data_IF_699349509653
#
_entry.id   IF_699349509653
#
_cell.length_a   1.000
_cell.length_b   1.000
_cell.length_c   1.000
_cell.angle_alpha   90.00
_cell.angle_beta   90.00
_cell.angle_gamma   90.00
#
_symmetry.space_group_name_H-M   'P 1'
#
loop_
_entity.id
_entity.type
_entity.pdbx_description
1 polymer ?
#
# COMPACT_ATOMS: atom_id res chain seq x y z
N UNK A 1 0.35 16.85 -3.03
CA UNK A 1 -0.76 17.13 -2.96
C UNK A 1 -1.85 16.66 -2.33
N UNK A 2 -2.05 14.64 -2.38
CA UNK A 2 -2.84 14.25 -1.21
C UNK A 2 -2.53 14.70 -0.01
N UNK A 3 -1.45 14.52 0.30
CA UNK A 3 -1.53 14.78 1.89
C UNK A 3 -2.42 16.25 2.43
N UNK A 4 -1.76 17.21 1.36
CA UNK A 4 -2.45 18.72 1.74
C UNK A 4 -4.44 18.25 1.74
N UNK A 5 -4.61 18.02 0.66
CA UNK A 5 -5.56 17.25 0.55
C UNK A 5 -6.46 16.26 1.78
N UNK A 6 -5.59 15.72 2.38
CA UNK A 6 -6.67 14.77 3.26
C UNK A 6 -6.21 15.84 5.11
N UNK A 7 -5.32 16.52 5.04
CA UNK A 7 -5.37 17.45 6.19
C UNK A 7 -6.46 18.35 6.14
N UNK A 8 -6.90 18.99 5.01
CA UNK A 8 -8.13 20.09 4.94
C UNK A 8 -9.34 19.50 4.82
N UNK A 9 -9.71 17.83 4.03
CA UNK A 9 -10.30 17.88 4.01
C UNK A 9 -11.48 16.12 4.72
N UNK A 10 -10.71 15.52 5.09
CA UNK A 10 -10.69 14.37 5.69
C UNK A 10 -9.30 14.00 6.76
N UNK A 11 -8.89 14.73 7.66
CA UNK A 11 -8.17 14.74 8.77
C UNK A 11 -8.06 13.26 10.03
N UNK A 12 -9.45 12.84 9.50
CA UNK A 12 -9.64 11.70 10.55
C UNK A 12 -8.92 10.46 9.68
N UNK A 13 -8.46 10.55 8.35
CA UNK A 13 -8.19 9.48 7.43
C UNK A 13 -6.23 9.71 7.82
N UNK A 14 -6.29 8.84 9.29
CA UNK A 14 -4.39 9.12 10.01
C UNK A 14 -3.17 8.42 9.49
N UNK A 15 -4.24 7.31 8.97
CA UNK A 15 -3.58 6.39 7.96
C UNK A 15 -2.86 6.61 6.93
N UNK A 16 -3.68 7.22 5.72
CA UNK A 16 -3.38 7.39 4.56
C UNK A 16 -2.89 9.25 5.20
N UNK A 17 -2.77 9.51 5.99
CA UNK A 17 -2.17 10.79 6.29
C UNK A 17 -0.72 10.52 6.68
N UNK A 18 -0.38 9.60 7.33
CA UNK A 18 0.50 8.91 7.87
C UNK A 18 1.95 8.34 6.76
N UNK A 19 0.89 7.39 5.56
CA UNK A 19 1.36 7.36 5.05
C UNK A 19 2.40 8.14 3.76
N UNK A 20 1.49 9.06 3.50
CA UNK A 20 1.98 9.94 2.84
C UNK A 20 3.21 10.74 3.46
N UNK A 21 2.82 11.18 4.67
CA UNK A 21 4.26 11.70 5.81
C UNK A 21 5.40 10.65 5.14
N UNK A 22 5.50 9.42 5.71
CA UNK A 22 6.42 8.52 5.50
C UNK A 22 7.05 8.10 4.24
N UNK A 23 6.31 7.92 3.04
CA UNK A 23 6.70 8.25 1.75
C UNK A 23 7.57 9.51 1.15
N UNK A 24 6.81 10.57 2.10
CA UNK A 24 7.91 12.04 1.86
C UNK A 24 8.90 12.15 2.50
N UNK A 25 8.94 11.56 3.50
CA UNK A 25 10.38 11.31 4.03
C UNK A 25 11.46 10.52 4.04
N UNK A 26 11.09 9.42 3.34
CA UNK A 26 11.64 8.82 2.46
C UNK A 26 12.36 9.17 1.36
N UNK A 27 11.14 9.96 0.56
CA UNK A 27 12.31 10.98 -0.38
C UNK A 27 12.69 11.49 -0.08
N UNK A 28 12.01 12.92 0.96
CA UNK A 28 13.19 13.77 1.35
C UNK A 28 14.72 13.28 1.61
N UNK A 29 14.59 12.40 1.95
CA UNK A 29 15.71 11.51 2.62
C UNK A 29 16.51 11.08 1.22
N UNK A 30 16.24 10.25 0.44
CA UNK A 30 16.74 9.79 -0.65
C UNK A 30 17.43 10.94 -1.19
N UNK A 31 16.09 11.91 -1.87
CA UNK A 31 16.57 13.39 -2.21
C UNK A 31 17.68 13.97 -2.16
N UNK A 32 17.90 14.45 -0.93
CA UNK A 32 18.40 15.99 -0.78
C UNK A 32 19.23 15.24 0.41
N UNK A 33 19.59 14.29 1.51
CA UNK A 33 20.64 13.67 1.79
C UNK A 33 21.70 12.88 1.55
N UNK A 34 21.25 11.96 0.64
CA UNK A 34 22.05 11.19 0.13
C UNK A 34 22.41 11.15 -0.99
N UNK A 35 21.19 11.99 -2.30
CA UNK A 35 21.24 11.53 -3.54
C UNK A 35 21.46 9.97 -4.01
N UNK A 36 21.53 9.10 -3.86
CA UNK A 36 21.31 8.56 -4.27
C UNK A 36 20.42 7.48 -3.46
N UNK A 37 20.58 6.15 -3.99
CA UNK A 37 19.86 4.80 -3.93
C UNK A 37 17.90 5.04 -4.43
N UNK A 38 17.90 6.22 -5.46
CA UNK A 38 17.08 6.21 -6.12
C UNK A 38 15.93 4.93 -6.62
N UNK A 39 17.03 3.93 -6.88
CA UNK A 39 16.37 2.70 -7.72
C UNK A 39 15.69 1.98 -6.64
N UNK A 40 15.93 1.47 -5.73
CA UNK A 40 15.31 1.14 -4.52
C UNK A 40 13.49 1.45 -4.12
N UNK A 41 14.15 2.56 -3.86
CA UNK A 41 12.63 4.08 -3.53
C UNK A 41 11.88 3.90 -4.81
N UNK A 42 12.07 4.00 -6.15
CA UNK A 42 11.51 4.14 -7.31
C UNK A 42 10.48 2.65 -7.70
N UNK A 43 11.33 1.60 -7.07
CA UNK A 43 10.55 0.34 -7.25
C UNK A 43 9.44 -0.14 -6.48
N UNK A 44 9.77 0.36 -5.04
CA UNK A 44 8.66 0.59 -4.49
C UNK A 44 7.06 1.23 -4.72
N UNK A 45 7.58 2.60 -5.31
CA UNK A 45 6.79 3.78 -6.14
C UNK A 45 6.15 2.52 -7.08
N UNK A 46 6.84 2.12 -8.43
CA UNK A 46 6.02 1.84 -9.13
C UNK A 46 5.27 0.65 -8.90
N UNK A 47 5.53 -0.51 -7.39
CA UNK A 47 4.66 -1.46 -6.69
C UNK A 47 3.35 -0.81 -6.22
N UNK A 48 3.48 0.55 -5.54
CA UNK A 48 2.74 1.47 -5.06
C UNK A 48 1.81 1.76 -6.53
N UNK A 49 2.39 2.61 -7.39
CA UNK A 49 1.27 3.11 -8.87
C UNK A 49 0.35 2.08 -9.07
N UNK A 50 0.69 0.67 -9.64
CA UNK A 50 0.51 -0.47 -9.98
C UNK A 50 -0.75 -0.54 -9.36
N UNK A 51 -0.61 -0.84 -7.94
CA UNK A 51 -1.70 -0.63 -7.10
C UNK A 51 -3.02 0.34 -6.61
N UNK A 52 -2.40 1.27 -7.16
CA UNK A 52 -2.89 2.72 -6.86
C UNK A 52 -4.43 2.97 -7.58
N UNK A 53 -4.16 2.55 -8.73
CA UNK A 53 -4.95 2.66 -9.95
C UNK A 53 -6.40 2.08 -9.74
N UNK A 54 -5.81 0.66 -9.35
CA UNK A 54 -6.77 -0.29 -9.37
C UNK A 54 -7.52 -0.31 -7.58
N UNK A 55 -7.03 0.50 -7.01
CA UNK A 55 -6.75 0.67 -5.68
C UNK A 55 -8.22 1.82 -5.58
N UNK A 56 -7.66 2.75 -6.24
CA UNK A 56 -7.96 4.31 -6.25
C UNK A 56 -9.86 3.83 -7.06
N UNK A 57 -10.13 2.97 -7.95
CA UNK A 57 -11.45 2.59 -8.59
C UNK A 57 -11.97 1.87 -7.77
N UNK A 58 -11.37 0.48 -7.46
CA UNK A 58 -12.07 0.05 -6.25
C UNK A 58 -12.69 0.82 -5.12
N UNK A 59 -12.08 1.70 -4.41
CA UNK A 59 -12.28 2.90 -3.69
C UNK A 59 -13.75 3.96 -3.76
N UNK A 60 -13.57 4.08 -4.80
CA UNK A 60 -14.58 5.12 -5.49
C UNK A 60 -15.85 4.34 -5.67
N UNK A 61 -15.59 3.28 -6.71
CA UNK A 61 -16.79 2.34 -6.48
C UNK A 61 -17.59 1.85 -5.77
N UNK A 62 -16.99 1.53 -3.78
CA UNK A 62 -17.56 1.58 -2.74
C UNK A 62 -18.00 2.91 -2.18
N UNK A 63 -17.54 3.70 -2.42
CA UNK A 63 -18.01 5.06 -2.01
C UNK A 63 -19.53 5.38 -2.48
N UNK A 64 -19.77 4.85 -3.82
CA UNK A 64 -21.05 5.43 -4.60
C UNK A 64 -21.51 4.03 -4.62
N UNK A 65 -21.52 3.38 -4.20
CA UNK A 65 -22.17 1.53 -4.59
C UNK A 65 -23.84 1.71 -4.47
N UNK A 66 -24.10 2.46 -3.22
CA UNK A 66 -25.02 2.85 -3.03
C UNK A 66 -25.85 3.56 -3.85
N UNK A 67 -25.52 4.64 -4.42
CA UNK A 67 -26.09 5.55 -5.30
C UNK A 67 -26.28 5.09 -6.49
N UNK A 68 -25.51 4.19 -7.13
CA UNK A 68 -25.33 4.12 -8.68
C UNK A 68 -25.11 2.83 -8.41
N UNK A 69 -26.03 2.09 -9.40
CA UNK A 69 -25.87 1.03 -9.67
C UNK A 69 -25.06 0.44 -10.57
N UNK A 70 -24.42 1.25 -11.40
CA UNK A 70 -22.86 0.72 -12.66
C UNK A 70 -21.63 0.76 -11.13
N UNK A 71 -21.69 1.69 -10.58
CA UNK A 71 -20.72 1.28 -9.14
C UNK A 71 -20.50 -0.08 -8.31
N UNK A 72 -21.79 0.01 -7.61
CA UNK A 72 -21.94 -1.47 -7.38
C UNK A 72 -21.56 -2.77 -7.98
N UNK A 73 -22.10 -2.60 -9.21
CA UNK A 73 -21.59 -3.72 -10.51
C UNK A 73 -19.99 -3.80 -10.33
N UNK A 74 -19.29 -2.57 -10.47
CA UNK A 74 -18.04 -2.11 -10.68
C UNK A 74 -17.44 -2.81 -9.32
N UNK A 75 -17.36 -2.43 -8.17
CA UNK A 75 -17.13 -2.97 -6.91
C UNK A 75 -17.37 -4.47 -6.57
N UNK A 76 -18.64 -5.18 -7.05
CA UNK A 76 -18.43 -5.87 -6.61
C UNK A 76 -17.52 -6.99 -7.80
N UNK A 77 -17.04 -6.74 -9.01
CA UNK A 77 -16.55 -7.35 -10.25
C UNK A 77 -15.07 -7.00 -9.72
N UNK A 78 -14.89 -6.06 -9.49
CA UNK A 78 -13.37 -5.74 -8.68
C UNK A 78 -12.83 -6.11 -7.69
N UNK A 79 -13.72 -6.67 -6.83
CA UNK A 79 -12.88 -6.71 -5.27
C UNK A 79 -12.36 -7.42 -5.47
N UNK A 80 -13.02 -8.66 -6.06
CA UNK A 80 -11.80 -10.26 -5.76
C UNK A 80 -10.71 -10.10 -6.55
N UNK A 81 -11.08 -9.69 -7.58
CA UNK A 81 -9.65 -9.35 -8.36
C UNK A 81 -8.82 -8.57 -7.94
N UNK A 82 -8.67 -7.46 -7.31
CA UNK A 82 -8.34 -6.41 -6.46
C UNK A 82 -7.55 -7.02 -5.19
N UNK A 83 -8.71 -7.62 -4.38
CA UNK A 83 -7.72 -8.41 -3.52
C UNK A 83 -6.91 -9.26 -3.41
N UNK A 84 -7.00 -10.39 -4.40
CA UNK A 84 -6.07 -11.13 -4.83
C UNK A 84 -4.98 -10.18 -5.74
N UNK A 85 -4.63 -9.72 -6.07
CA UNK A 85 -4.04 -8.65 -7.04
C UNK A 85 -3.16 -7.74 -5.73
N UNK A 86 -3.83 -7.61 -5.15
CA UNK A 86 -3.18 -6.51 -3.86
C UNK A 86 -2.41 -7.50 -2.60
N UNK A 87 -3.03 -8.73 -2.55
CA UNK A 87 -2.36 -9.58 -2.02
C UNK A 87 -1.09 -10.50 -2.29
N UNK A 88 -1.35 -10.33 -3.84
CA UNK A 88 -0.02 -10.93 -4.27
C UNK A 88 1.33 -9.89 -4.53
N UNK A 89 0.82 -8.48 -4.60
CA UNK A 89 1.61 -7.36 -4.89
C UNK A 89 2.75 -6.75 -3.41
N UNK A 90 1.41 -6.96 -2.36
CA UNK A 90 2.15 -6.52 -0.86
C UNK A 90 2.71 -7.96 0.44
N UNK A 91 1.96 -8.93 -0.23
CA UNK A 91 2.32 -10.53 0.32
C UNK A 91 3.75 -10.87 -0.09
N UNK A 92 3.83 -11.02 -1.29
CA UNK A 92 5.05 -11.40 -2.32
C UNK A 92 6.34 -10.67 -2.62
N UNK A 93 5.75 -9.55 -3.98
CA UNK A 93 7.11 -8.62 -4.43
C UNK A 93 7.24 -7.55 -2.99
N UNK A 94 6.32 -7.03 -2.17
CA UNK A 94 6.81 -6.15 -1.30
C UNK A 94 7.91 -6.79 -0.03
N UNK A 95 7.41 -8.12 0.46
CA UNK A 95 8.70 -8.54 1.04
C UNK A 95 9.95 -9.08 0.51
N UNK A 96 9.72 -9.73 -0.84
CA UNK A 96 11.27 -10.43 -1.53
C UNK A 96 11.86 -8.68 -1.69
N UNK A 97 11.17 -8.00 -1.96
CA UNK A 97 11.85 -6.36 -2.22
C UNK A 97 12.46 -5.80 -1.66
N UNK A 98 12.26 -5.69 -0.16
CA UNK A 98 12.95 -5.00 1.07
C UNK A 98 13.47 -6.33 1.66
N UNK A 99 13.54 -7.58 1.42
CA UNK A 99 14.82 -8.63 1.36
C UNK A 99 16.50 -8.10 0.17
N UNK A 100 15.74 -7.74 -0.89
CA UNK A 100 16.58 -7.30 -1.80
C UNK A 100 17.36 -6.41 -1.23
N UNK A 101 16.47 -5.25 -1.18
CA UNK A 101 17.03 -3.76 -0.29
C UNK A 101 17.82 -3.89 0.86
N UNK A 102 17.45 -4.86 1.60
CA UNK A 102 18.17 -5.08 3.10
C UNK A 102 20.01 -5.86 2.49
N UNK A 103 19.71 -6.77 1.59
CA UNK A 103 20.63 -7.24 0.98
C UNK A 103 21.93 -6.27 0.58
N UNK A 104 21.54 -5.34 -0.71
CA UNK A 104 22.04 -4.46 -1.19
C UNK A 104 22.80 -3.38 0.09
N UNK A 105 22.07 -2.89 1.15
CA UNK A 105 22.29 -1.78 1.88
C UNK A 105 23.31 -2.63 3.36
N UNK A 106 23.12 -4.03 3.49
CA UNK A 106 24.24 -4.88 4.20
C UNK A 106 25.34 -5.02 3.68
N UNK A 107 25.65 -5.62 2.35
CA UNK A 107 26.67 -5.70 1.33
C UNK A 107 27.64 -5.05 1.70
N UNK A 108 27.19 -3.71 1.66
CA UNK A 108 28.53 -2.43 1.33
C UNK A 108 28.71 -2.25 -0.08
N UNK A 109 27.97 -2.68 -0.95
CA UNK A 109 28.23 -2.74 -2.44
C UNK A 109 28.26 -0.98 -2.35
N UNK A 110 27.70 -0.13 -1.85
CA UNK A 110 27.50 1.02 -2.12
C UNK A 110 29.17 1.76 -1.58
N UNK A 111 29.59 1.27 -0.75
CA UNK A 111 31.32 1.76 -0.30
C UNK A 111 30.88 2.41 0.88
N UNK A 112 29.23 1.88 1.88
CA UNK A 112 29.29 2.65 3.18
C UNK A 112 29.34 4.23 3.12
N UNK A 113 28.64 4.88 1.94
CA UNK A 113 28.59 6.07 1.53
C UNK A 113 26.97 6.49 2.15
N UNK A 114 26.38 5.24 2.16
CA UNK A 114 24.69 5.90 3.25
C UNK A 114 25.49 5.24 3.87
N UNK A 115 24.73 6.35 5.26
CA UNK A 115 24.61 5.97 6.57
C UNK A 115 23.73 5.29 6.98
N UNK A 116 24.49 4.57 7.97
CA UNK A 116 23.70 2.88 8.53
C UNK A 116 22.27 3.45 9.20
N UNK A 117 21.81 4.47 9.93
CA UNK A 117 20.69 5.27 10.24
C UNK A 117 19.66 5.73 9.35
N UNK A 118 19.94 5.84 8.18
CA UNK A 118 18.90 6.34 6.78
C UNK A 118 18.63 5.46 6.09
N UNK A 119 19.50 4.24 5.63
CA UNK A 119 18.71 2.80 5.02
C UNK A 119 18.43 2.51 6.23
N UNK A 120 18.28 1.95 7.51
CA UNK A 120 17.71 1.06 8.22
C UNK A 120 16.25 2.11 8.52
N UNK A 121 16.30 3.81 8.87
CA UNK A 121 14.84 3.92 8.92
C UNK A 121 14.10 3.73 7.75
N UNK A 122 14.37 3.48 6.38
CA UNK A 122 13.91 3.23 5.44
C UNK A 122 13.60 1.69 5.48
N UNK A 123 14.13 0.93 5.68
CA UNK A 123 13.85 -0.18 5.85
C UNK A 123 12.61 -0.43 6.76
N UNK A 124 12.69 0.32 8.18
CA UNK A 124 12.03 0.20 8.93
C UNK A 124 10.12 0.85 8.74
N UNK A 125 10.20 1.69 7.96
CA UNK A 125 9.31 2.06 7.34
C UNK A 125 8.36 1.42 6.40
N UNK A 126 9.44 0.96 4.89
CA UNK A 126 9.03 0.15 4.11
C UNK A 126 8.21 -1.35 4.82
N UNK A 127 9.00 -2.03 5.72
CA UNK A 127 8.43 -3.14 6.49
C UNK A 127 7.56 -2.57 7.02
N UNK A 128 6.84 -1.21 7.94
CA UNK A 128 5.88 -1.32 8.39
C UNK A 128 4.69 -1.04 7.69
N UNK A 129 5.10 0.03 6.33
CA UNK A 129 4.12 0.05 5.26
C UNK A 129 3.38 -1.36 4.85
N UNK A 130 3.95 -2.30 4.29
CA UNK A 130 3.97 -3.39 3.89
C UNK A 130 3.21 -4.61 5.03
N UNK A 131 3.66 -4.14 6.42
CA UNK A 131 2.63 -5.25 7.05
C UNK A 131 1.11 -4.68 7.58
N UNK A 132 1.39 -3.44 7.45
CA UNK A 132 -0.21 -2.24 7.61
C UNK A 132 -0.80 -2.90 6.63
N UNK A 133 -0.38 -2.65 5.10
CA UNK A 133 -1.18 -2.95 4.16
C UNK A 133 -1.64 -4.61 4.01
N UNK A 134 -0.77 -5.32 4.91
CA UNK A 134 -1.12 -7.04 4.35
C UNK A 134 -1.79 -7.02 5.42
N UNK A 135 -1.72 -6.46 6.81
CA UNK A 135 -3.85 -6.44 7.84
C UNK A 135 -4.36 -6.20 7.14
N UNK A 136 -4.26 -4.85 6.59
CA UNK A 136 -5.51 -4.08 6.00
C UNK A 136 -6.31 -5.26 4.95
N UNK A 137 -5.47 -5.16 3.82
CA UNK A 137 -6.65 -6.26 3.07
C UNK A 137 -6.65 -7.83 3.32
N UNK A 138 -6.21 -8.37 4.53
CA UNK A 138 -6.76 -9.55 4.89
C UNK A 138 -7.95 -9.43 6.02
N UNK A 139 -8.28 -7.87 6.29
CA UNK A 139 -9.70 -7.56 6.93
C UNK A 139 -10.85 -7.63 6.13
N UNK A 140 -10.53 -6.84 4.66
CA UNK A 140 -11.09 -6.83 3.61
C UNK A 140 -11.32 -8.21 3.03
N UNK A 141 -10.58 -9.09 3.18
CA UNK A 141 -10.86 -10.91 2.41
C UNK A 141 -12.08 -11.07 3.90
N UNK A 142 -11.77 -10.62 4.93
CA UNK A 142 -12.04 -11.73 6.29
C UNK A 142 -13.89 -10.78 6.03
N UNK A 143 -13.87 -9.77 5.55
CA UNK A 143 -15.20 -8.77 5.49
C UNK A 143 -16.09 -9.80 4.45
N UNK A 144 -15.43 -9.86 2.83
CA UNK A 144 -16.23 -10.35 1.45
C UNK A 144 -16.64 -11.87 1.86
N UNK A 145 -16.01 -12.88 3.38
CA UNK A 145 -16.27 -13.68 3.41
C UNK A 145 -16.80 -13.89 4.78
N UNK A 146 -17.13 -13.47 5.33
CA UNK A 146 -18.36 -13.24 6.34
C UNK A 146 -19.16 -12.63 5.63
N UNK A 147 -19.62 -11.78 4.62
CA UNK A 147 -20.73 -11.23 3.40
C UNK A 147 -21.17 -12.17 2.78
N UNK A 148 -20.24 -12.79 2.14
CA UNK A 148 -20.79 -14.22 1.30
C UNK A 148 -21.09 -15.55 2.00
N UNK A 149 -20.52 -15.94 3.36
CA UNK A 149 -20.93 -16.61 4.07
C UNK A 149 -22.65 -16.83 4.43
N UNK A 150 -23.25 -15.03 5.11
CA UNK A 150 -24.54 -14.36 5.63
C UNK A 150 -25.33 -14.84 4.09
N UNK A 151 -25.07 -14.54 3.45
CA UNK A 151 -25.75 -14.74 1.77
C UNK A 151 -26.17 -16.56 1.53
N UNK A 152 -25.38 -17.00 1.91
CA UNK A 152 -25.21 -18.51 1.74
C UNK A 152 -26.66 -19.18 2.91
N UNK A 153 -26.10 -18.65 3.94
CA UNK A 153 -27.36 -19.36 5.08
C UNK A 153 -28.67 -19.08 4.77
N UNK A 154 -28.59 -17.63 4.30
CA UNK A 154 -30.01 -16.72 4.22
C UNK A 154 -30.81 -17.61 2.63
N UNK A 155 -30.17 -18.15 1.86
CA UNK A 155 -30.27 -18.92 0.49
C UNK A 155 -30.74 -20.31 1.05
N UNK A 156 -30.45 -20.83 2.18
CA UNK A 156 -30.84 -22.17 2.57
C UNK A 156 -31.98 -22.34 3.59
N UNK A 157 -32.27 -20.84 4.08
CA UNK A 157 -33.24 -20.81 4.83
C UNK A 157 -34.62 -20.69 3.68
#
# INVERSE_FOLDING_TARGET
MDLIHYLIFSPSDILFIGHHLATLFVFVTCRYLVARGAYAVLMLLILAEVTSACQNAWTLANARRIDVQFAAKVYDFLSLPFYAFYSVVRGILGPYFVYQMGVFFISGVDGGIIPKWIWVSWLCVVVTAISVSILWVTNLWVQLYKERGAKLEKKST
#
